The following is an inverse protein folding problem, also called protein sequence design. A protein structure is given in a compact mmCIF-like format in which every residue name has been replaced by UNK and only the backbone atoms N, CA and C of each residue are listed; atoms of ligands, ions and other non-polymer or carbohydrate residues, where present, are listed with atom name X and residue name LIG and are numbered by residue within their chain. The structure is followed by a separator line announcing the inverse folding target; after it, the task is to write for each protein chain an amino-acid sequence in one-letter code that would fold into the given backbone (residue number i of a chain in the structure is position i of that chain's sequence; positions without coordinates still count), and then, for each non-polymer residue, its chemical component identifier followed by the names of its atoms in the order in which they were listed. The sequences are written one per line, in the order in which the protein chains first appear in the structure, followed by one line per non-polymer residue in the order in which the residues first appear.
data_IF_687640866059
#
_entry.id   IF_687640866059
#
_cell.length_a   1.000
_cell.length_b   1.000
_cell.length_c   1.000
_cell.angle_alpha   90.00
_cell.angle_beta   90.00
_cell.angle_gamma   90.00
#
_symmetry.space_group_name_H-M   'P 1'
#
loop_
_entity.id
_entity.type
_entity.pdbx_description
1 polymer ?
#
# COMPACT_ATOMS: atom_id res chain seq x y z
N UNK A 1 -3.49 -9.06 -21.40
CA UNK A 1 -4.33 -9.51 -21.48
C UNK A 1 -4.10 -10.07 -23.22
N UNK A 2 -4.53 -11.14 -23.79
CA UNK A 2 -4.16 -11.67 -25.24
C UNK A 2 -4.75 -11.07 -26.38
N UNK A 3 -5.85 -9.55 -26.30
CA UNK A 3 -5.97 -8.66 -27.05
C UNK A 3 -5.27 -8.26 -27.53
N UNK A 4 -4.22 -7.67 -26.73
CA UNK A 4 -3.19 -6.41 -26.82
C UNK A 4 -2.12 -7.70 -27.73
N UNK A 5 -1.73 -8.57 -27.69
CA UNK A 5 -0.59 -9.07 -28.00
C UNK A 5 -0.94 -9.26 -29.38
N UNK A 6 -2.48 -9.17 -29.54
CA UNK A 6 -2.58 -9.39 -31.69
C UNK A 6 -2.77 -8.00 -32.08
N UNK A 7 -2.55 -7.33 -31.33
CA UNK A 7 -2.27 -5.94 -32.12
C UNK A 7 -1.15 -5.38 -32.46
N UNK A 8 -0.13 -6.17 -31.90
CA UNK A 8 1.11 -6.02 -32.72
C UNK A 8 1.87 -6.17 -33.57
N UNK A 9 1.43 -7.71 -34.30
CA UNK A 9 1.64 -8.53 -35.63
C UNK A 9 0.84 -7.68 -36.83
N UNK A 10 0.15 -6.57 -36.63
CA UNK A 10 -0.89 -5.86 -37.11
C UNK A 10 -0.15 -4.25 -37.50
N UNK A 11 0.72 -4.50 -37.17
CA UNK A 11 1.19 -2.81 -36.86
C UNK A 11 2.52 -2.71 -37.65
N UNK A 12 3.38 -2.35 -38.57
CA UNK A 12 4.96 -2.62 -38.83
C UNK A 12 5.72 -1.63 -38.39
N UNK A 13 5.52 -1.69 -36.88
CA UNK A 13 6.53 -1.08 -36.06
C UNK A 13 7.79 -1.91 -36.09
N UNK A 14 8.93 -0.83 -36.05
CA UNK A 14 10.15 -1.60 -35.95
C UNK A 14 10.54 -2.01 -34.45
N UNK A 15 11.37 -3.01 -34.48
CA UNK A 15 11.65 -4.11 -33.43
C UNK A 15 12.02 -3.12 -32.16
N UNK A 16 12.77 -1.89 -32.18
CA UNK A 16 13.23 -1.21 -31.23
C UNK A 16 11.76 -0.56 -30.54
N UNK A 17 10.96 -0.12 -31.01
CA UNK A 17 10.03 1.23 -30.95
C UNK A 17 8.53 -0.28 -30.03
N UNK A 18 8.80 -1.53 -30.92
CA UNK A 18 7.80 -2.44 -30.30
C UNK A 18 8.46 -2.78 -28.44
N UNK A 19 9.72 -2.86 -28.41
CA UNK A 19 10.32 -3.12 -27.00
C UNK A 19 9.74 -1.97 -26.21
N UNK A 20 10.16 -1.06 -26.56
CA UNK A 20 9.84 0.15 -25.66
C UNK A 20 8.37 0.58 -25.18
N UNK A 21 7.40 0.11 -26.37
CA UNK A 21 5.92 0.05 -26.02
C UNK A 21 5.52 -1.08 -25.24
N UNK A 22 6.74 -2.39 -25.17
CA UNK A 22 5.94 -3.44 -24.09
C UNK A 22 6.90 -3.18 -22.67
N UNK A 23 8.09 -2.30 -22.82
CA UNK A 23 8.56 -1.71 -21.96
C UNK A 23 7.56 -0.65 -21.13
N UNK A 24 6.96 0.05 -21.57
CA UNK A 24 6.05 1.23 -20.38
C UNK A 24 4.95 0.35 -19.97
N UNK A 25 3.97 -0.65 -20.81
CA UNK A 25 3.30 -1.33 -20.50
C UNK A 25 3.02 -2.27 -19.40
N UNK A 26 4.69 -3.03 -19.56
CA UNK A 26 4.94 -4.00 -18.40
C UNK A 26 5.40 -3.21 -16.97
N UNK A 27 6.06 -2.03 -17.26
CA UNK A 27 6.34 -0.84 -16.00
C UNK A 27 4.97 -0.90 -15.48
N UNK A 28 4.01 -0.09 -15.89
CA UNK A 28 2.38 0.16 -15.98
C UNK A 28 2.16 -0.88 -14.90
N UNK A 29 2.19 -2.23 -15.50
CA UNK A 29 1.49 -3.47 -14.60
C UNK A 29 2.44 -3.40 -13.28
N UNK A 30 3.81 -3.27 -12.66
CA UNK A 30 4.71 -3.71 -11.96
C UNK A 30 4.27 -2.03 -11.02
N UNK A 31 4.36 -1.82 -11.35
CA UNK A 31 3.81 -0.07 -10.25
C UNK A 31 1.56 -0.29 -10.22
N UNK A 32 1.19 -0.79 -10.96
CA UNK A 32 -0.39 -0.63 -10.39
C UNK A 32 -0.25 -2.12 -9.33
N UNK A 33 0.65 -3.03 -9.85
CA UNK A 33 0.61 -3.70 -8.64
C UNK A 33 1.48 -3.96 -7.54
N UNK A 34 2.62 -3.20 -6.83
CA UNK A 34 3.11 -2.30 -5.97
C UNK A 34 2.09 -1.58 -5.20
N UNK A 35 1.45 -0.65 -6.00
CA UNK A 35 0.32 -0.23 -5.36
C UNK A 35 -0.99 -0.40 -4.84
N UNK A 36 -0.52 -1.65 -5.45
CA UNK A 36 -2.37 -2.55 -4.61
C UNK A 36 -2.09 -2.95 -3.28
N UNK A 37 -0.51 -4.01 -4.00
CA UNK A 37 0.04 -4.60 -2.99
C UNK A 37 0.48 -3.23 -1.57
N UNK A 38 0.82 -2.74 -1.80
CA UNK A 38 0.75 -1.61 -0.55
C UNK A 38 -0.34 -1.07 -0.12
N UNK A 39 -1.66 -0.90 -1.19
CA UNK A 39 -3.00 -0.56 -0.64
C UNK A 39 -3.65 -1.48 0.23
N UNK A 40 -3.16 -2.76 0.07
CA UNK A 40 -3.80 -3.80 0.87
C UNK A 40 -3.16 -4.00 2.22
N UNK A 41 -1.45 -4.03 2.58
CA UNK A 41 -1.00 -3.61 3.61
C UNK A 41 -1.07 -2.37 4.02
N UNK A 42 -1.37 -1.36 3.64
CA UNK A 42 -2.04 -0.03 4.71
C UNK A 42 -3.28 -0.67 5.49
N UNK A 43 -4.34 -1.42 4.31
CA UNK A 43 -5.43 -1.98 4.74
C UNK A 43 -5.47 -2.78 5.91
N UNK A 44 -4.17 -3.96 5.80
CA UNK A 44 -4.26 -4.62 7.01
C UNK A 44 -3.73 -3.90 8.16
N UNK A 45 -2.82 -3.34 8.06
CA UNK A 45 -2.10 -2.47 9.33
C UNK A 45 -3.22 -2.03 10.15
N UNK A 46 -4.61 -1.30 9.69
CA UNK A 46 -5.65 -0.40 10.50
C UNK A 46 -6.13 -1.43 11.29
N UNK A 47 -6.30 -3.16 11.10
CA UNK A 47 -7.15 -3.54 11.72
C UNK A 47 -6.45 -4.30 12.57
N UNK A 48 -5.02 -4.35 12.37
CA UNK A 48 -4.07 -4.59 13.26
C UNK A 48 -3.87 -3.63 14.67
N UNK A 49 -3.62 -2.34 14.34
CA UNK A 49 -3.81 -1.34 15.15
C UNK A 49 -4.91 -0.91 15.21
N UNK A 50 -5.82 -1.19 16.60
CA UNK A 50 -6.96 -0.13 16.28
C UNK A 50 -6.74 1.73 17.03
N UNK A 51 -7.73 2.38 17.19
CA UNK A 51 -7.93 3.83 17.40
C UNK A 51 -8.68 4.09 17.89
N UNK A 52 -8.92 4.22 19.18
CA UNK A 52 -9.75 4.91 20.24
C UNK A 52 -9.60 5.88 20.74
N UNK A 53 -10.80 7.09 20.81
CA UNK A 53 -10.85 8.16 21.31
C UNK A 53 -11.81 8.26 22.28
N UNK A 54 -10.63 8.71 23.79
CA UNK A 54 -11.38 8.53 25.04
C UNK A 54 -10.77 10.19 25.33
N UNK A 55 -12.04 11.06 25.95
CA UNK A 55 -11.78 12.29 26.74
C UNK A 55 -10.40 12.51 26.20
N UNK A 56 -9.80 13.39 25.18
CA UNK A 56 -8.98 13.97 24.94
C UNK A 56 -7.69 12.83 25.14
N UNK A 57 -7.74 11.67 25.59
CA UNK A 57 -6.67 10.16 25.21
C UNK A 57 -6.73 9.65 23.70
N UNK A 58 -5.92 9.72 23.11
CA UNK A 58 -5.53 8.58 21.72
C UNK A 58 -5.66 7.40 22.38
N UNK A 59 -6.18 5.87 22.60
CA UNK A 59 -6.31 4.43 22.13
C UNK A 59 -5.82 4.09 21.21
N UNK A 60 -4.31 3.09 21.33
CA UNK A 60 -4.25 2.32 20.28
C UNK A 60 -3.78 1.07 20.95
N UNK A 61 -4.48 -0.03 20.09
CA UNK A 61 -4.83 -1.04 20.37
C UNK A 61 -4.07 -2.38 19.97
N UNK A 62 -3.22 -3.08 20.14
CA UNK A 62 -2.46 -4.18 19.19
C UNK A 62 -3.59 -5.52 19.02
N UNK A 63 -3.95 -5.23 17.94
CA UNK A 63 -5.17 -6.39 17.55
C UNK A 63 -4.48 -7.10 16.85
N UNK A 64 -3.29 -8.26 17.04
CA UNK A 64 -2.93 -9.62 16.14
C UNK A 64 -2.91 -10.59 17.08
N UNK A 65 -3.87 -11.00 18.15
CA UNK A 65 -3.96 -11.84 19.28
C UNK A 65 -3.61 -13.06 18.82
N UNK A 66 -4.00 -13.40 17.63
CA UNK A 66 -2.98 -15.66 17.06
C UNK A 66 -1.88 -15.18 16.99
N UNK A 67 -1.18 -13.98 17.19
CA UNK A 67 0.52 -13.84 16.98
C UNK A 67 0.75 -13.32 18.01
N UNK A 68 0.00 -13.29 19.40
CA UNK A 68 0.72 -12.79 20.81
C UNK A 68 0.26 -11.32 20.30
N UNK A 69 -0.03 -10.53 19.44
CA UNK A 69 0.60 -8.88 19.09
C UNK A 69 1.89 -8.62 19.02
N UNK A 70 2.35 -10.03 18.19
CA UNK A 70 4.20 -9.70 18.06
C UNK A 70 3.86 -8.45 16.77
N UNK A 71 4.74 -7.62 17.23
CA UNK A 71 5.03 -5.80 16.02
C UNK A 71 5.60 -6.65 14.37
N UNK A 72 5.10 -6.28 13.87
CA UNK A 72 5.19 -6.09 12.13
C UNK A 72 5.58 -5.17 11.79
N UNK A 73 6.46 -5.18 11.04
CA UNK A 73 7.00 -3.38 10.29
C UNK A 73 5.99 -2.57 9.52
N UNK A 74 4.90 -3.23 9.45
CA UNK A 74 3.58 -2.12 9.04
C UNK A 74 2.61 -1.78 10.41
N UNK A 75 2.94 -2.57 11.25
CA UNK A 75 2.26 -1.89 12.54
C UNK A 75 3.18 -0.98 12.97
N UNK A 76 4.56 -1.07 12.90
CA UNK A 76 5.40 0.31 13.44
C UNK A 76 5.17 1.45 12.34
N UNK A 77 5.37 1.09 10.89
CA UNK A 77 4.97 2.39 10.58
C UNK A 77 3.53 3.06 10.84
N UNK A 78 2.74 2.26 11.35
CA UNK A 78 1.12 2.53 11.15
C UNK A 78 0.99 3.83 12.94
N UNK A 79 1.83 2.68 13.76
CA UNK A 79 2.25 3.74 14.92
C UNK A 79 2.93 4.79 15.19
N UNK A 80 3.84 4.75 14.13
CA UNK A 80 4.97 6.38 13.72
C UNK A 80 3.97 7.51 13.53
N UNK A 81 2.79 6.76 12.14
CA UNK A 81 2.38 8.14 11.69
C UNK A 81 1.06 8.83 12.45
N UNK A 82 0.65 7.83 13.45
CA UNK A 82 -0.26 7.77 14.60
C UNK A 82 0.51 8.88 15.84
N UNK A 83 1.61 8.04 16.10
CA UNK A 83 2.45 9.46 16.82
C UNK A 83 2.76 10.59 16.27
N UNK A 84 2.94 10.86 14.96
CA UNK A 84 3.25 11.78 13.86
C UNK A 84 2.17 13.22 14.11
N UNK A 85 1.22 12.31 14.11
CA UNK A 85 -0.62 13.46 14.03
C UNK A 85 -0.51 13.61 15.23
N UNK A 86 -0.75 12.74 16.00
CA UNK A 86 -1.36 13.50 17.67
C UNK A 86 -0.41 14.40 18.34
N UNK A 87 1.27 14.40 17.91
CA UNK A 87 1.93 15.09 18.70
C UNK A 87 1.88 16.89 18.02
N UNK A 88 1.19 16.44 17.20
CA UNK A 88 0.62 18.34 16.60
C UNK A 88 -1.13 18.71 16.99
N UNK A 89 -1.87 17.61 17.64
CA UNK A 89 -2.90 17.56 17.68
C UNK A 89 -3.28 17.94 19.12
N UNK A 90 -3.91 19.62 19.32
CA UNK A 90 -3.88 19.56 20.54
C UNK A 90 -4.83 19.33 21.43
N UNK A 91 -5.73 18.17 20.76
CA UNK A 91 -7.45 17.64 21.42
C UNK A 91 -6.52 16.46 21.89
N UNK A 92 -5.24 15.93 21.68
CA UNK A 92 -4.74 15.52 22.56
C UNK A 92 -4.13 15.27 23.36
N UNK A 93 -4.18 14.73 24.96
CA UNK A 93 -3.67 15.61 25.99
C UNK A 93 -2.27 14.31 26.20
#
# INVERSE_FOLDING_TARGET
TKRKRLKYYSLDLNPIDALAYIWEDTKANLTSKQEEKKKNTKMASHFQVLVEEKSGARILTLNRPKQLNALSLNMISRLLQLFLAYEEDPSVK
#
